data_IF_427751470770
#
_entry.id   IF_427751470770
#
_cell.length_a   1.000
_cell.length_b   1.000
_cell.length_c   1.000
_cell.angle_alpha   90.00
_cell.angle_beta   90.00
_cell.angle_gamma   90.00
#
_symmetry.space_group_name_H-M   'P 1'
#
loop_
_entity.id
_entity.type
_entity.pdbx_description
1 polymer ?
#
# COMPACT_ATOMS: atom_id res chain seq x y z
N UNK A 1 7.23 14.64 24.28
CA UNK A 1 5.98 14.53 23.55
C UNK A 1 5.84 15.67 22.07
N UNK A 2 6.54 15.46 20.97
CA UNK A 2 6.48 16.29 19.67
C UNK A 2 5.24 16.46 19.20
N UNK A 3 5.05 17.54 19.03
CA UNK A 3 3.34 18.11 18.43
C UNK A 3 3.21 17.46 17.45
N UNK A 4 1.82 17.17 16.54
CA UNK A 4 1.59 16.85 15.63
C UNK A 4 2.16 17.58 14.55
N UNK A 5 2.39 16.70 13.32
CA UNK A 5 2.19 17.45 11.79
C UNK A 5 1.05 17.96 11.74
N UNK A 6 1.26 19.20 11.09
CA UNK A 6 0.14 19.75 10.44
C UNK A 6 -0.63 18.33 9.69
N UNK A 7 -2.14 18.52 9.40
CA UNK A 7 -2.39 17.19 7.86
C UNK A 7 -2.22 18.24 6.51
N UNK A 8 -2.09 17.23 5.82
CA UNK A 8 -1.96 17.69 4.09
C UNK A 8 -2.97 18.18 3.69
N UNK A 9 -2.77 19.31 2.95
CA UNK A 9 -3.67 19.84 2.17
C UNK A 9 -4.46 19.28 1.08
N UNK A 10 -6.27 19.11 1.61
CA UNK A 10 -6.66 18.47 -0.40
C UNK A 10 -6.66 16.81 -0.18
N UNK A 11 -6.23 16.09 1.04
CA UNK A 11 -5.93 15.01 1.23
C UNK A 11 -7.46 14.24 1.19
N UNK A 12 -8.55 15.02 1.41
CA UNK A 12 -9.51 14.24 1.77
C UNK A 12 -10.13 13.45 3.04
N UNK A 13 -9.28 13.08 3.68
CA UNK A 13 -9.30 12.31 5.19
C UNK A 13 -10.57 12.73 5.87
N UNK A 14 -11.52 11.91 6.44
CA UNK A 14 -12.20 12.51 7.47
C UNK A 14 -11.74 11.54 8.86
N UNK A 15 -11.44 12.33 9.67
CA UNK A 15 -11.06 12.26 11.32
C UNK A 15 -9.69 12.68 11.42
N UNK A 16 -8.87 11.98 12.74
CA UNK A 16 -7.90 12.50 13.20
C UNK A 16 -6.84 11.74 12.56
N UNK A 17 -5.58 12.17 12.01
CA UNK A 17 -4.63 10.87 10.92
C UNK A 17 -4.05 9.79 12.38
N UNK A 18 -4.23 8.64 12.02
CA UNK A 18 -3.86 7.61 13.34
C UNK A 18 -2.23 7.71 12.29
N UNK A 19 -1.62 7.83 11.37
CA UNK A 19 -0.40 7.13 10.42
C UNK A 19 -0.04 8.86 9.79
N UNK A 20 1.36 9.37 9.85
CA UNK A 20 1.35 10.37 9.15
C UNK A 20 2.85 9.92 8.60
N UNK A 21 3.04 10.40 7.26
CA UNK A 21 3.79 10.17 6.51
C UNK A 21 4.75 11.50 5.43
N UNK A 22 5.62 11.85 6.03
CA UNK A 22 6.33 13.45 5.45
C UNK A 22 8.04 13.12 4.83
N UNK A 23 7.55 13.42 3.44
CA UNK A 23 9.16 13.30 3.04
C UNK A 23 10.22 12.06 2.74
N UNK A 24 9.28 10.82 2.78
CA UNK A 24 9.63 9.43 2.96
C UNK A 24 10.35 9.23 1.84
N UNK A 25 11.59 8.52 2.23
CA UNK A 25 12.68 8.05 1.11
C UNK A 25 13.38 7.39 1.66
N UNK A 26 13.54 6.40 0.74
CA UNK A 26 14.40 5.07 0.89
C UNK A 26 15.02 4.71 -0.28
N UNK A 27 16.18 4.63 -0.19
CA UNK A 27 17.21 4.29 -1.17
C UNK A 27 17.49 3.13 -1.01
N UNK A 28 18.18 2.00 -1.97
CA UNK A 28 18.80 0.63 -1.59
C UNK A 28 20.35 0.76 -2.35
N UNK A 29 21.21 0.75 -1.69
CA UNK A 29 22.73 0.64 -2.44
C UNK A 29 23.01 -0.07 -3.31
N UNK A 30 23.24 0.07 -4.51
CA UNK A 30 24.06 -1.30 -5.31
C UNK A 30 25.55 -0.75 -5.39
N UNK A 31 25.44 -2.32 -4.72
CA UNK A 31 27.36 -2.58 -4.87
C UNK A 31 27.69 -3.09 -5.95
N UNK A 32 28.66 -2.99 -6.22
CA UNK A 32 29.65 -4.11 -7.52
C UNK A 32 29.51 -5.35 -7.29
N UNK A 33 29.73 -6.39 -8.36
CA UNK A 33 29.85 -7.63 -8.17
C UNK A 33 31.70 -7.77 -8.14
N UNK A 34 32.10 -7.86 -7.16
CA UNK A 34 33.86 -8.25 -6.83
C UNK A 34 34.03 -8.14 -5.86
N UNK A 35 35.49 -8.43 -5.52
CA UNK A 35 35.77 -9.01 -4.02
C UNK A 35 36.06 -8.12 -3.39
N UNK A 36 36.02 -6.45 -3.45
CA UNK A 36 35.87 -5.61 -3.35
C UNK A 36 34.41 -5.08 -3.73
N UNK A 37 33.84 -4.75 -2.63
CA UNK A 37 32.31 -4.29 -3.00
C UNK A 37 32.51 -3.03 -2.66
N UNK A 38 32.28 -1.93 -3.98
CA UNK A 38 32.29 -0.43 -4.33
C UNK A 38 30.42 -0.08 -4.08
N UNK A 39 30.23 0.88 -3.56
CA UNK A 39 28.62 1.57 -4.15
C UNK A 39 28.74 2.03 -5.49
N UNK A 40 28.02 1.31 -6.76
CA UNK A 40 28.12 2.22 -7.75
C UNK A 40 26.83 3.20 -8.20
N UNK A 41 25.89 3.01 -7.37
CA UNK A 41 24.74 3.84 -7.63
C UNK A 41 23.52 3.79 -6.03
N UNK A 42 22.11 4.53 -7.14
CA UNK A 42 21.14 4.06 -5.78
C UNK A 42 20.27 3.16 -6.58
N UNK A 43 19.02 2.49 -6.10
CA UNK A 43 17.63 1.82 -6.15
C UNK A 43 17.07 2.97 -5.50
N UNK A 44 16.44 3.90 -6.31
CA UNK A 44 15.66 5.02 -5.79
C UNK A 44 13.99 4.49 -5.59
N UNK A 45 13.89 3.83 -4.63
CA UNK A 45 12.50 2.88 -4.41
C UNK A 45 11.59 3.78 -4.01
N UNK A 46 12.19 4.94 -3.07
CA UNK A 46 11.07 5.69 -2.27
C UNK A 46 11.23 7.00 -2.72
N UNK A 47 10.74 8.26 -3.30
CA UNK A 47 11.59 8.96 -3.17
C UNK A 47 10.69 10.67 -2.59
N UNK A 48 10.84 11.06 -1.62
CA UNK A 48 9.81 12.02 -1.21
C UNK A 48 8.64 11.93 -1.12
N UNK A 49 8.31 10.82 -0.52
CA UNK A 49 6.04 10.57 -0.46
C UNK A 49 5.64 10.84 1.14
N UNK A 50 4.53 11.42 1.18
CA UNK A 50 3.75 12.23 1.84
C UNK A 50 2.41 12.03 1.64
N UNK A 51 1.74 11.15 2.83
CA UNK A 51 0.70 10.93 2.97
C UNK A 51 0.03 10.83 4.43
N UNK A 52 -1.32 10.80 4.93
CA UNK A 52 -1.82 10.35 6.04
C UNK A 52 -2.59 9.17 6.14
N UNK A 53 -2.70 8.14 7.11
CA UNK A 53 -3.96 7.56 7.04
C UNK A 53 -4.58 8.06 8.23
N UNK A 54 -5.73 8.00 8.15
CA UNK A 54 -7.01 8.39 9.10
C UNK A 54 -7.39 7.29 9.67
N UNK A 55 -8.01 7.43 11.21
CA UNK A 55 -8.89 6.05 11.71
C UNK A 55 -9.66 5.52 10.97
N UNK A 56 -9.90 4.25 11.32
CA UNK A 56 -11.33 3.75 10.49
C UNK A 56 -11.24 3.93 9.17
N UNK A 57 -9.95 4.11 8.22
CA UNK A 57 -10.04 4.45 6.99
C UNK A 57 -9.37 3.52 6.13
N UNK A 58 -9.59 2.55 5.00
CA UNK A 58 -9.04 2.12 3.99
C UNK A 58 -8.11 2.95 2.95
N UNK A 59 -6.98 3.52 2.96
CA UNK A 59 -6.22 4.00 2.23
C UNK A 59 -5.39 2.96 1.50
N UNK A 60 -6.03 3.16 -0.16
CA UNK A 60 -5.15 2.00 -1.23
C UNK A 60 -4.17 3.10 -1.60
N UNK A 61 -3.15 2.06 -1.56
CA UNK A 61 -1.98 2.36 -2.21
C UNK A 61 -1.19 1.78 -3.42
N UNK A 62 -1.74 2.21 -5.02
CA UNK A 62 -1.52 1.29 -6.18
C UNK A 62 -0.62 1.66 -6.92
N UNK A 63 -0.34 1.01 -7.82
CA UNK A 63 0.83 1.24 -8.93
C UNK A 63 1.30 0.29 -9.80
N UNK A 64 2.25 0.19 -10.12
CA UNK A 64 2.85 -1.06 -11.07
C UNK A 64 4.15 -1.42 -10.52
N UNK A 65 4.28 -2.93 -10.70
CA UNK A 65 5.38 -3.46 -10.22
C UNK A 65 6.54 -2.92 -10.20
N UNK A 66 7.38 -2.98 -8.67
CA UNK A 66 8.91 -2.08 -8.53
C UNK A 66 7.80 -0.76 -8.62
N UNK A 67 7.09 -0.22 -8.58
CA UNK A 67 7.14 1.29 -8.00
C UNK A 67 7.13 1.54 -6.44
N UNK A 68 8.00 0.91 -5.92
CA UNK A 68 8.10 1.33 -4.27
C UNK A 68 7.19 0.77 -3.06
N UNK A 69 6.04 0.38 -3.56
CA UNK A 69 4.89 -0.18 -2.30
C UNK A 69 5.27 -0.73 -1.16
N UNK A 70 6.07 -2.39 -1.90
CA UNK A 70 5.88 -2.85 -0.67
C UNK A 70 7.37 -2.26 0.34
N UNK A 71 8.48 -1.31 -0.34
CA UNK A 71 9.16 -0.56 0.59
C UNK A 71 8.79 0.14 1.04
N UNK A 72 7.78 1.13 0.80
CA UNK A 72 6.63 1.85 2.00
C UNK A 72 6.18 1.16 3.10
N UNK A 73 5.85 -0.28 3.00
CA UNK A 73 4.87 -1.13 3.85
C UNK A 73 5.96 -1.05 4.81
N UNK A 74 7.09 -1.91 4.06
CA UNK A 74 8.20 -2.44 5.24
C UNK A 74 8.73 -0.94 5.84
N UNK A 75 8.92 0.24 5.22
CA UNK A 75 9.88 1.18 5.97
C UNK A 75 8.75 1.82 6.86
N UNK A 76 7.42 1.84 7.01
CA UNK A 76 6.29 2.41 7.87
C UNK A 76 6.56 1.65 9.09
N UNK A 77 6.41 -0.08 8.90
CA UNK A 77 6.94 -0.71 10.12
C UNK A 77 8.11 -0.87 10.64
N UNK A 78 9.24 0.01 10.27
CA UNK A 78 10.38 -0.13 10.52
C UNK A 78 11.17 -1.31 10.72
N UNK A 79 10.70 -2.70 9.30
CA UNK A 79 11.22 -3.26 9.02
C UNK A 79 12.66 -3.14 7.76
N UNK A 80 12.12 -2.12 7.40
CA UNK A 80 13.50 -1.51 6.79
C UNK A 80 13.74 -0.25 7.31
N UNK A 81 14.76 0.64 7.26
CA UNK A 81 15.14 1.76 7.96
C UNK A 81 14.90 2.67 6.55
N UNK A 82 14.18 4.24 7.01
CA UNK A 82 14.21 5.42 5.96
C UNK A 82 15.90 5.76 5.67
N UNK A 83 15.80 6.50 4.57
CA UNK A 83 16.66 7.18 4.58
C UNK A 83 16.69 8.59 4.67
N UNK A 84 15.60 9.16 4.69
CA UNK A 84 15.34 10.64 5.16
C UNK A 84 13.69 10.41 5.47
N UNK A 85 13.22 11.66 5.48
CA UNK A 85 11.81 11.87 6.37
C UNK A 85 11.25 11.03 7.52
N UNK A 86 10.14 11.50 7.78
CA UNK A 86 9.51 11.20 9.25
C UNK A 86 8.19 10.50 8.72
N UNK A 87 7.97 9.31 10.24
CA UNK A 87 6.90 8.48 10.04
C UNK A 87 6.47 8.58 11.31
N UNK A 88 5.13 9.11 11.29
CA UNK A 88 4.65 9.21 12.94
C UNK A 88 3.14 8.39 12.78
N UNK A 89 3.06 8.11 13.71
CA UNK A 89 2.18 6.80 14.72
C UNK A 89 1.47 7.64 16.01
N UNK A 90 0.14 8.45 15.96
CA UNK A 90 -0.05 9.36 16.88
C UNK A 90 0.95 10.15 17.15
N UNK A 91 1.64 10.06 17.96
CA UNK A 91 2.70 11.14 19.14
C UNK A 91 4.10 10.20 18.75
N UNK A 92 3.78 9.28 18.26
CA UNK A 92 5.71 8.69 17.99
C UNK A 92 6.02 8.69 16.97
N UNK A 93 7.06 9.57 16.79
CA UNK A 93 7.89 9.26 15.81
C UNK A 93 8.61 7.99 15.36
N UNK A 94 8.40 6.72 14.40
CA UNK A 94 8.92 5.74 14.55
C UNK A 94 9.98 5.81 13.96
N UNK A 95 10.79 6.50 12.98
CA UNK A 95 11.74 6.65 12.28
C UNK A 95 12.69 6.92 13.27
N UNK A 96 12.64 7.99 14.44
CA UNK A 96 13.87 7.83 15.46
C UNK A 96 14.01 6.97 16.88
N UNK A 97 13.02 5.95 17.01
CA UNK A 97 12.99 5.08 17.83
C UNK A 97 14.06 4.16 17.37
N UNK A 98 14.12 3.23 18.62
CA UNK A 98 15.41 2.17 18.66
C UNK A 98 14.68 1.07 18.83
N UNK A 99 14.73 -0.37 18.25
CA UNK A 99 14.22 -1.58 18.48
C UNK A 99 13.57 -1.57 19.48
N UNK A 100 14.00 -1.49 20.78
CA UNK A 100 13.16 -1.82 22.10
C UNK A 100 12.04 -0.86 21.93
N UNK A 101 12.25 0.22 21.57
CA UNK A 101 11.12 0.98 22.06
C UNK A 101 9.84 1.15 20.78
N UNK A 102 10.25 0.15 19.51
CA UNK A 102 9.31 -0.08 18.69
C UNK A 102 8.59 -1.15 19.07
N UNK A 103 9.02 -1.80 19.88
CA UNK A 103 8.49 -3.30 20.68
C UNK A 103 6.96 -3.35 20.91
N UNK A 104 6.69 -2.40 22.03
CA UNK A 104 5.15 -2.04 22.11
C UNK A 104 4.11 -1.45 21.54
N UNK A 105 4.86 -0.89 20.10
CA UNK A 105 3.96 0.20 18.86
C UNK A 105 3.99 -1.46 18.40
N UNK A 106 4.68 -2.08 17.93
CA UNK A 106 4.13 -3.04 16.87
C UNK A 106 3.28 -4.30 17.33
N UNK A 107 2.86 -3.77 18.44
CA UNK A 107 0.89 -4.62 18.83
C UNK A 107 -0.24 -3.73 18.30
N UNK A 108 -0.07 -1.94 17.61
CA UNK A 108 -0.84 -1.58 17.39
C UNK A 108 -0.51 -1.61 15.51
N UNK A 109 0.59 -1.74 15.41
CA UNK A 109 1.15 -1.66 14.17
C UNK A 109 1.29 -2.86 13.18
N UNK A 110 0.69 -3.82 12.53
CA UNK A 110 0.65 -5.11 11.57
C UNK A 110 0.70 -5.01 10.85
N UNK A 111 1.41 -6.15 10.11
CA UNK A 111 1.36 -6.77 8.09
C UNK A 111 0.93 -7.95 8.33
N UNK A 112 0.23 -7.91 6.97
CA UNK A 112 -0.15 -9.14 6.15
C UNK A 112 0.91 -8.83 4.87
N UNK A 113 1.25 -10.23 5.15
CA UNK A 113 2.06 -9.93 3.13
C UNK A 113 1.87 -10.99 2.39
N UNK A 114 2.10 -10.33 1.24
CA UNK A 114 1.89 -10.82 0.03
C UNK A 114 1.48 -12.53 -0.39
N UNK A 115 2.54 -13.13 0.00
CA UNK A 115 2.74 -14.41 0.17
C UNK A 115 2.57 -15.52 1.12
N UNK A 116 0.97 -16.08 1.64
CA UNK A 116 0.52 -16.72 2.51
C UNK A 116 1.75 -17.91 2.72
N UNK A 117 2.40 -18.45 1.89
CA UNK A 117 3.00 -19.83 1.76
C UNK A 117 4.40 -19.75 2.50
N UNK A 118 5.09 -18.74 1.99
CA UNK A 118 5.96 -18.14 2.62
C UNK A 118 6.28 -17.45 3.62
N UNK A 119 5.01 -16.68 4.42
CA UNK A 119 4.31 -15.86 5.45
C UNK A 119 4.53 -16.95 7.09
N UNK A 120 4.25 -17.99 6.94
CA UNK A 120 3.70 -19.15 7.89
C UNK A 120 4.71 -20.28 8.07
N UNK A 121 5.17 -20.47 9.03
CA UNK A 121 5.99 -21.51 9.10
C UNK A 121 5.33 -22.71 8.90
N UNK A 122 6.23 -23.40 7.99
CA UNK A 122 4.88 -24.80 8.05
C UNK A 122 5.43 -25.98 8.62
N UNK A 123 6.30 -25.77 9.56
CA UNK A 123 6.05 -26.43 10.80
C UNK A 123 5.57 -26.38 12.01
N UNK A 124 4.85 -25.28 12.32
CA UNK A 124 3.76 -24.80 13.42
C UNK A 124 2.59 -25.23 12.97
N UNK A 125 1.89 -25.39 13.47
CA UNK A 125 0.13 -25.59 13.60
C UNK A 125 -0.04 -24.79 13.74
N UNK A 126 -1.30 -24.30 12.92
CA UNK A 126 -2.21 -23.21 12.72
C UNK A 126 -2.80 -22.61 14.37
N UNK A 127 -2.70 -23.11 14.87
CA UNK A 127 -2.99 -22.90 16.60
C UNK A 127 -1.81 -21.76 17.05
N UNK A 128 -0.55 -22.83 16.72
CA UNK A 128 0.98 -21.87 17.17
C UNK A 128 1.51 -21.06 16.07
N UNK A 129 1.27 -20.99 15.17
CA UNK A 129 1.47 -19.21 14.50
C UNK A 129 0.16 -18.36 14.89
N UNK A 130 -0.72 -18.84 15.28
CA UNK A 130 -1.82 -17.80 15.70
C UNK A 130 -1.38 -17.04 16.85
N UNK A 131 -0.93 -17.92 17.82
CA UNK A 131 -0.58 -17.50 18.83
C UNK A 131 0.88 -16.91 19.11
N UNK A 132 1.67 -17.48 18.39
CA UNK A 132 2.67 -16.50 18.05
C UNK A 132 3.30 -15.30 18.68
N UNK A 133 2.67 -14.24 18.17
CA UNK A 133 2.56 -12.86 18.85
C UNK A 133 2.31 -12.33 19.87
N UNK A 134 1.02 -13.21 20.79
CA UNK A 134 0.84 -13.58 21.78
C UNK A 134 2.00 -13.74 22.87
N UNK A 135 2.55 -14.84 22.74
CA UNK A 135 4.12 -15.47 22.91
C UNK A 135 5.21 -14.45 23.34
N UNK A 136 5.40 -13.69 21.84
CA UNK A 136 6.77 -13.30 21.64
C UNK A 136 6.17 -12.08 22.58
N UNK A 137 4.77 -11.20 22.93
CA UNK A 137 4.65 -10.33 23.41
C UNK A 137 4.23 -10.52 24.83
N UNK A 138 3.98 -11.55 25.68
CA UNK A 138 4.05 -11.87 26.85
C UNK A 138 2.50 -12.29 26.97
N UNK A 139 1.51 -12.05 26.26
CA UNK A 139 0.19 -12.15 26.35
C UNK A 139 -0.51 -13.76 26.37
N UNK A 140 0.59 -14.36 26.17
CA UNK A 140 0.23 -15.84 26.35
C UNK A 140 0.05 -16.45 27.29
N UNK A 141 -1.13 -16.53 28.51
CA UNK A 141 -1.69 -16.92 29.44
C UNK A 141 -2.81 -18.00 29.52
N UNK A 142 -3.11 -18.23 30.58
CA UNK A 142 -4.85 -19.03 31.24
C UNK A 142 -5.49 -18.51 30.45
N UNK A 143 -6.19 -19.13 28.92
CA UNK A 143 -7.67 -19.03 28.47
C UNK A 143 -6.75 -18.10 27.20
N UNK A 144 -5.45 -17.69 26.65
CA UNK A 144 -5.02 -17.95 25.15
C UNK A 144 -5.04 -18.95 24.30
N UNK A 145 -5.53 -20.35 24.36
CA UNK A 145 -5.92 -21.11 23.68
C UNK A 145 -7.69 -20.86 22.73
N UNK A 146 -8.12 -20.31 23.92
CA UNK A 146 -10.00 -19.94 23.52
C UNK A 146 -9.78 -18.27 22.73
N UNK A 147 -8.88 -17.75 23.42
CA UNK A 147 -8.26 -16.49 22.31
C UNK A 147 -7.98 -16.56 20.87
N UNK A 148 -7.38 -18.26 21.03
CA UNK A 148 -7.08 -18.55 19.37
C UNK A 148 -7.88 -19.19 18.86
N UNK A 149 -8.81 -19.92 19.50
CA UNK A 149 -10.46 -20.63 18.76
C UNK A 149 -10.93 -19.07 18.42
N UNK A 150 -10.72 -18.36 19.14
CA UNK A 150 -12.00 -17.32 18.62
C UNK A 150 -11.14 -15.94 17.60
N UNK A 151 -10.23 -15.77 17.58
CA UNK A 151 -9.74 -15.40 16.56
C UNK A 151 -10.17 -16.88 14.92
N UNK A 152 -9.72 -17.56 15.31
CA UNK A 152 -10.16 -18.46 13.51
C UNK A 152 -11.58 -18.26 13.65
N UNK A 153 -12.72 -18.53 14.46
CA UNK A 153 -13.92 -17.98 14.09
C UNK A 153 -14.04 -16.87 13.75
N UNK A 154 -13.79 -15.70 14.12
CA UNK A 154 -13.59 -14.24 13.45
C UNK A 154 -13.02 -14.08 11.53
N UNK A 155 -12.30 -15.24 11.65
CA UNK A 155 -11.98 -14.54 10.71
C UNK A 155 -12.39 -16.03 9.09
N UNK A 156 -13.36 -17.16 9.87
CA UNK A 156 -13.84 -17.70 9.34
C UNK A 156 -13.66 -19.27 9.07
N UNK A 157 -12.90 -19.51 9.91
CA UNK A 157 -11.92 -20.85 10.16
C UNK A 157 -12.66 -21.87 10.73
N UNK A 158 -12.57 -23.08 11.19
CA UNK A 158 -13.50 -24.13 11.81
C UNK A 158 -12.11 -24.12 12.44
N UNK A 159 -12.23 -23.47 14.48
CA UNK A 159 -11.33 -23.42 15.46
C UNK A 159 -10.70 -25.05 15.77
N UNK A 160 -11.64 -25.90 15.80
CA UNK A 160 -10.85 -27.16 15.66
C UNK A 160 -9.75 -27.79 14.91
N UNK A 161 -9.41 -27.28 13.70
CA UNK A 161 -8.67 -27.36 12.73
C UNK A 161 -7.19 -26.66 13.08
N UNK A 162 -7.51 -26.40 14.61
CA UNK A 162 -5.67 -25.47 14.93
C UNK A 162 -4.97 -26.33 15.12
N UNK A 163 -4.96 -27.44 15.49
CA UNK A 163 -3.72 -28.46 14.96
C UNK A 163 -3.19 -28.70 14.10
N UNK A 164 -4.06 -28.68 12.86
CA UNK A 164 -3.58 -29.10 11.61
C UNK A 164 -2.37 -27.80 11.31
N UNK A 165 -1.60 -28.38 10.02
CA UNK A 165 -0.68 -27.37 10.30
C UNK A 165 -0.76 -26.87 8.23
N UNK A 166 -0.64 -25.26 8.19
CA UNK A 166 -0.92 -24.08 7.33
C UNK A 166 -0.85 -25.04 6.18
N UNK A 167 -0.01 -26.10 5.74
CA UNK A 167 0.21 -26.69 3.85
C UNK A 167 -1.33 -27.41 4.10
N UNK A 168 -1.90 -27.89 5.13
CA UNK A 168 -2.73 -28.70 4.81
C UNK A 168 -3.83 -27.99 4.16
N UNK A 169 -4.14 -26.92 4.27
CA UNK A 169 -5.05 -25.27 3.60
C UNK A 169 -4.95 -24.79 2.86
N UNK A 170 -6.20 -24.65 1.70
CA UNK A 170 -6.44 -23.87 0.84
C UNK A 170 -5.36 -22.34 1.07
N UNK A 171 -5.19 -21.71 -0.71
CA UNK A 171 -4.13 -20.60 -0.37
C UNK A 171 -5.16 -19.33 0.64
N UNK A 172 -6.58 -19.30 0.41
CA UNK A 172 -7.22 -18.62 0.75
C UNK A 172 -7.43 -18.67 2.39
N UNK A 173 -7.60 -19.82 2.42
CA UNK A 173 -7.11 -20.10 4.09
C UNK A 173 -6.45 -19.63 4.57
N UNK A 174 -5.29 -20.18 4.24
CA UNK A 174 -4.22 -19.50 4.94
C UNK A 174 -3.83 -18.30 4.77
N UNK A 175 -4.46 -17.36 3.69
CA UNK A 175 -4.53 -15.73 4.04
C UNK A 175 -4.99 -15.39 4.92
N UNK A 176 -6.37 -16.25 5.59
CA UNK A 176 -7.19 -16.28 6.47
C UNK A 176 -6.46 -16.59 8.29
N UNK A 177 -5.76 -17.51 8.10
CA UNK A 177 -4.72 -17.26 8.92
C UNK A 177 -3.81 -16.69 9.15
N UNK A 178 -2.63 -15.90 8.21
CA UNK A 178 -2.27 -14.94 8.62
C UNK A 178 -3.01 -13.95 8.94
N UNK A 179 -4.44 -13.73 8.25
CA UNK A 179 -5.41 -12.37 8.90
C UNK A 179 -5.18 -12.66 10.81
N UNK A 180 -5.61 -14.05 11.04
CA UNK A 180 -5.97 -14.19 12.61
C UNK A 180 -4.65 -14.47 13.11
N UNK A 181 -3.39 -14.24 12.95
CA UNK A 181 -1.76 -14.05 13.32
C UNK A 181 -1.89 -12.15 13.68
N UNK A 182 -2.09 -11.75 12.63
CA UNK A 182 -2.52 -10.31 12.54
C UNK A 182 -2.85 -9.55 13.82
N UNK A 183 -4.53 -10.36 14.15
CA UNK A 183 -5.54 -9.50 14.92
C UNK A 183 -5.29 -9.88 16.10
N UNK A 184 -4.33 -11.13 17.01
CA UNK A 184 -4.08 -11.56 17.84
C UNK A 184 -3.32 -10.77 19.19
N UNK A 185 -2.76 -9.26 18.32
CA UNK A 185 -2.45 -8.60 19.77
C UNK A 185 -3.58 -6.93 19.54
N UNK A 186 -5.06 -7.19 19.18
CA UNK A 186 -5.87 -6.40 18.96
C UNK A 186 -5.03 -4.89 17.47
N UNK A 187 -4.58 -4.93 17.59
CA UNK A 187 -3.57 -4.04 16.60
C UNK A 187 -5.44 -2.31 15.89
N UNK A 188 -4.08 -1.47 16.11
CA UNK A 188 -5.18 -0.36 15.33
C UNK A 188 -4.92 -0.01 13.53
N UNK A 189 -4.27 -0.27 13.17
CA UNK A 189 -3.49 0.22 11.81
C UNK A 189 -2.77 -1.93 11.19
N UNK A 190 -3.29 -2.14 10.49
CA UNK A 190 -2.83 -2.92 9.48
C UNK A 190 -2.45 -3.09 8.14
N UNK A 191 -1.03 -3.25 7.95
CA UNK A 191 -0.05 -2.68 6.19
C UNK A 191 -0.97 -4.39 5.61
N UNK A 192 -1.79 -4.03 4.61
CA UNK A 192 -1.98 -5.42 4.06
C UNK A 192 -1.59 -5.14 2.75
N UNK A 193 -0.01 -5.80 2.49
CA UNK A 193 0.95 -5.83 1.22
C UNK A 193 0.68 -7.16 0.41
N UNK A 194 -0.14 -6.64 -0.35
CA UNK A 194 -1.06 -7.35 -2.07
C UNK A 194 -1.51 -8.49 -1.58
N UNK A 195 -2.75 -8.22 -0.29
CA UNK A 195 -3.29 -9.96 0.32
C UNK A 195 -3.82 -10.77 -0.33
N UNK A 196 -4.48 -10.47 -1.63
CA UNK A 196 -5.43 -11.38 -2.43
C UNK A 196 -4.82 -11.58 -3.67
N UNK A 197 -3.42 -10.77 -3.91
CA UNK A 197 -2.60 -11.26 -5.23
C UNK A 197 -2.29 -12.62 -5.87
N UNK A 198 -2.18 -13.17 -4.99
CA UNK A 198 -2.14 -14.69 -4.95
C UNK A 198 -2.93 -15.78 -5.08
N UNK A 199 -4.32 -15.29 -5.12
CA UNK A 199 -5.84 -16.06 -4.82
C UNK A 199 -6.70 -16.05 -6.15
N UNK A 200 -7.05 -16.87 -6.03
CA UNK A 200 -8.37 -16.85 -7.68
C UNK A 200 -9.19 -16.03 -7.39
N UNK A 201 -9.88 -15.17 -8.31
CA UNK A 201 -11.18 -14.20 -7.86
C UNK A 201 -11.81 -14.32 -7.43
N UNK A 202 -12.59 -15.78 -7.23
CA UNK A 202 -13.88 -15.84 -5.96
C UNK A 202 -13.16 -16.01 -4.77
N UNK A 203 -11.87 -16.64 -4.78
CA UNK A 203 -11.45 -16.64 -3.22
C UNK A 203 -11.40 -15.14 -2.62
N UNK A 204 -10.55 -14.27 -3.60
CA UNK A 204 -10.21 -12.30 -3.31
C UNK A 204 -11.36 -12.51 -2.68
N UNK A 205 -12.67 -11.75 -3.54
CA UNK A 205 -14.00 -11.38 -2.84
C UNK A 205 -14.02 -12.12 -1.28
N UNK A 206 -13.95 -13.43 -1.48
CA UNK A 206 -14.78 -13.88 -0.28
C UNK A 206 -13.17 -13.46 0.98
N UNK A 207 -12.09 -13.28 1.16
CA UNK A 207 -10.94 -12.71 1.65
C UNK A 207 -11.22 -10.93 2.00
N UNK A 208 -11.62 -10.11 0.80
CA UNK A 208 -11.80 -8.55 1.00
C UNK A 208 -12.95 -8.26 1.58
N UNK A 209 -14.18 -9.21 1.13
CA UNK A 209 -15.48 -9.02 2.40
C UNK A 209 -14.95 -8.99 4.18
N UNK A 210 -14.27 -9.97 4.01
CA UNK A 210 -13.80 -10.21 5.92
C UNK A 210 -13.14 -9.27 5.91
N UNK A 211 -12.25 -9.11 4.88
CA UNK A 211 -11.53 -7.42 5.68
C UNK A 211 -12.05 -6.24 5.94
N UNK A 212 -12.85 -6.34 5.24
CA UNK A 212 -14.31 -5.42 5.13
C UNK A 212 -15.30 -5.06 6.48
N UNK A 213 -15.15 -6.55 7.16
CA UNK A 213 -16.22 -6.96 7.70
C UNK A 213 -15.16 -6.78 9.10
N UNK A 214 -14.14 -7.07 9.29
CA UNK A 214 -13.24 -6.55 10.54
C UNK A 214 -13.15 -5.31 10.89
N UNK A 215 -12.81 -4.07 9.50
CA UNK A 215 -12.47 -3.04 9.51
C UNK A 215 -13.59 -2.55 10.96
N UNK A 216 -14.91 -2.68 10.05
CA UNK A 216 -16.32 -2.27 10.25
C UNK A 216 -16.81 -2.63 11.77
N UNK A 217 -15.97 -4.13 12.22
CA UNK A 217 -16.70 -4.10 13.94
C UNK A 217 -15.48 -4.11 14.75
N UNK A 218 -13.65 -3.92 13.98
CA UNK A 218 -12.64 -3.66 14.91
C UNK A 218 -12.67 -2.20 15.07
N UNK A 219 -13.03 -1.45 14.13
CA UNK A 219 -12.46 0.03 14.31
C UNK A 219 -11.27 -0.07 13.73
N UNK A 220 -10.44 -0.62 12.53
CA UNK A 220 -9.04 -0.94 12.08
C UNK A 220 -8.88 0.25 10.86
N UNK A 221 -7.41 0.60 11.38
CA UNK A 221 -6.87 1.59 10.26
C UNK A 221 -6.77 0.65 8.45
N UNK A 222 -6.45 0.62 7.55
CA UNK A 222 -5.87 -0.30 6.98
C UNK A 222 -4.85 0.78 5.87
N UNK A 223 -3.72 0.39 5.70
CA UNK A 223 -3.05 0.58 4.47
C UNK A 223 -3.24 -0.41 3.50
N UNK A 224 -3.76 -0.45 2.27
CA UNK A 224 -4.16 -1.55 1.64
C UNK A 224 -3.23 -1.12 0.19
N UNK A 225 -2.07 -2.08 0.27
CA UNK A 225 -1.29 -2.62 -1.17
C UNK A 225 -1.77 -3.11 -2.17
N UNK A 226 -1.50 -2.69 -3.57
CA UNK A 226 -1.98 -3.89 -4.55
C UNK A 226 -1.35 -3.01 -5.98
N UNK A 227 -1.42 -4.36 -6.78
CA UNK A 227 -1.05 -3.48 -8.13
C UNK A 227 -2.50 -3.63 -9.21
N UNK A 228 -3.36 -4.37 -8.46
CA UNK A 228 -4.81 -4.04 -9.64
C UNK A 228 -5.77 -3.23 -8.56
N UNK A 229 -5.86 -1.66 -9.34
CA UNK A 229 -6.93 -0.83 -9.18
C UNK A 229 -8.32 -1.46 -9.17
N UNK A 230 -8.82 -2.49 -9.83
CA UNK A 230 -10.00 -2.91 -9.33
C UNK A 230 -10.32 -3.60 -7.98
N UNK A 231 -9.45 -4.16 -7.34
CA UNK A 231 -9.68 -4.15 -6.10
C UNK A 231 -9.82 -3.01 -5.44
N UNK A 232 -9.34 -2.06 -5.39
CA UNK A 232 -9.23 -0.35 -4.82
C UNK A 232 -10.93 0.01 -4.79
N UNK A 233 -11.74 -0.57 -6.10
CA UNK A 233 -12.76 0.15 -5.76
C UNK A 233 -13.51 0.03 -5.24
N UNK A 234 -13.54 -1.22 -4.39
CA UNK A 234 -14.54 -2.34 -3.37
C UNK A 234 -14.20 -2.04 -1.90
N UNK A 235 -12.69 -1.79 -1.70
CA UNK A 235 -12.54 -1.40 0.10
C UNK A 235 -11.80 -0.19 0.15
N UNK A 236 -11.39 0.77 -0.83
CA UNK A 236 -10.30 1.49 -0.50
C UNK A 236 -11.61 3.21 -0.04
N UNK A 237 -11.59 3.51 0.82
CA UNK A 237 -11.82 4.87 0.96
C UNK A 237 -11.22 6.37 -0.08
N UNK A 238 -9.94 5.95 0.42
CA UNK A 238 -8.77 7.04 -0.35
C UNK A 238 -8.15 6.12 -1.37
N UNK A 239 -7.73 6.42 -2.10
CA UNK A 239 -6.69 5.66 -3.17
C UNK A 239 -5.55 6.84 -3.28
N UNK A 240 -3.75 6.31 -3.41
CA UNK A 240 -3.31 6.98 -3.49
C UNK A 240 -2.03 6.11 -4.61
N UNK A 241 -1.90 7.00 -6.04
CA UNK A 241 -1.34 6.39 -7.08
C UNK A 241 -0.19 6.63 -7.06
N UNK A 242 0.83 5.53 -6.96
CA UNK A 242 2.13 5.48 -7.30
C UNK A 242 3.21 5.05 -8.75
N UNK A 243 3.93 5.97 -8.91
CA UNK A 243 4.69 6.09 -10.26
C UNK A 243 6.67 5.88 -9.72
N UNK A 244 7.29 4.88 -9.91
CA UNK A 244 8.60 4.64 -9.97
C UNK A 244 9.18 6.15 -8.62
N UNK A 245 8.87 5.16 -7.35
CA UNK A 245 8.99 6.25 -6.48
C UNK A 245 8.48 7.33 -5.72
N UNK A 246 7.16 7.69 -6.33
CA UNK A 246 6.43 8.97 -6.42
C UNK A 246 4.97 8.64 -6.22
N UNK A 247 4.37 9.39 -5.23
CA UNK A 247 3.05 9.85 -5.55
C UNK A 247 2.65 10.54 -6.85
N UNK A 248 2.01 9.96 -7.88
CA UNK A 248 1.38 11.41 -9.01
C UNK A 248 0.08 11.58 -8.38
N UNK A 249 -0.58 10.91 -8.18
CA UNK A 249 -1.92 11.23 -7.85
C UNK A 249 -2.89 10.47 -6.28
N UNK A 250 -3.92 11.21 -5.69
CA UNK A 250 -4.44 10.99 -4.00
C UNK A 250 -5.58 11.63 -4.29
N UNK A 251 -6.45 10.80 -4.07
CA UNK A 251 -8.21 10.82 -4.37
C UNK A 251 -9.03 10.02 -3.49
N UNK A 252 -10.08 10.76 -2.96
CA UNK A 252 -11.16 9.70 -2.37
C UNK A 252 -11.80 8.76 -3.70
N UNK A 253 -11.48 7.79 -3.33
CA UNK A 253 -11.80 6.51 -4.29
C UNK A 253 -12.61 6.59 -5.47
N UNK A 254 -14.00 7.01 -5.19
CA UNK A 254 -14.94 7.26 -5.66
C UNK A 254 -14.36 8.33 -7.32
N UNK A 255 -13.98 9.54 -6.54
CA UNK A 255 -13.01 10.77 -7.66
C UNK A 255 -12.29 10.11 -8.17
N UNK A 256 -11.29 9.65 -8.11
CA UNK A 256 -10.57 8.57 -8.78
C UNK A 256 -10.75 7.94 -10.12
N UNK A 257 -11.61 7.05 -9.51
CA UNK A 257 -12.50 6.32 -10.84
C UNK A 257 -13.03 6.58 -11.59
N UNK A 258 -14.13 8.48 -11.48
CA UNK A 258 -14.75 8.89 -12.22
C UNK A 258 -14.03 9.95 -13.32
N UNK A 259 -13.03 10.24 -12.48
CA UNK A 259 -12.33 11.79 -13.20
C UNK A 259 -11.02 11.57 -12.70
N UNK A 260 -9.91 10.48 -13.17
CA UNK A 260 -8.74 10.58 -12.53
C UNK A 260 -7.92 11.84 -13.66
N UNK A 261 -7.25 12.26 -12.74
CA UNK A 261 -6.23 13.58 -13.13
C UNK A 261 -5.31 13.58 -14.15
N UNK A 262 -3.99 12.38 -13.00
CA UNK A 262 -2.74 12.12 -13.80
C UNK A 262 -3.20 11.08 -14.80
N UNK A 263 -2.37 11.81 -15.89
CA UNK A 263 -1.77 10.57 -17.36
C UNK A 263 -1.84 9.64 -16.91
N UNK A 264 -0.91 8.79 -16.25
CA UNK A 264 -0.82 7.66 -15.80
C UNK A 264 -2.13 7.10 -14.72
N UNK A 265 -2.61 7.55 -13.79
CA UNK A 265 -4.08 6.96 -13.01
C UNK A 265 -5.45 6.99 -14.21
N UNK A 266 -5.25 7.94 -15.53
CA UNK A 266 -6.24 7.40 -16.65
C UNK A 266 -5.60 6.08 -17.21
N UNK A 267 -4.91 5.80 -17.40
CA UNK A 267 -4.24 4.72 -18.22
C UNK A 267 -4.74 3.90 -17.20
N UNK A 268 -4.46 3.50 -15.88
CA UNK A 268 -4.83 2.65 -15.22
C UNK A 268 -5.61 1.99 -15.10
N UNK A 269 -6.90 3.45 -14.96
CA UNK A 269 -8.09 3.82 -14.47
C UNK A 269 -9.23 2.61 -16.22
N UNK A 270 -8.36 2.97 -17.02
CA UNK A 270 -9.40 2.62 -18.56
C UNK A 270 -8.87 1.51 -18.91
N UNK A 271 -7.42 1.03 -18.32
CA UNK A 271 -7.54 -0.53 -18.11
C UNK A 271 -8.33 -1.80 -17.54
N UNK A 272 -8.82 -1.18 -16.43
CA UNK A 272 -10.21 -2.00 -15.32
C UNK A 272 -11.42 -2.51 -16.69
N UNK A 273 -11.89 -3.77 -16.71
CA UNK A 273 -12.65 -4.39 -17.13
C UNK A 273 -13.88 -3.51 -16.96
N UNK A 274 -14.55 -3.32 -17.76
CA UNK A 274 -16.55 -2.89 -17.67
C UNK A 274 -16.97 -4.69 -17.66
N UNK A 275 -17.67 -4.51 -16.56
CA UNK A 275 -18.55 -5.58 -16.56
C UNK A 275 -19.90 -5.76 -17.84
N UNK A 276 -20.21 -4.45 -18.64
CA UNK A 276 -21.16 -4.69 -19.53
C UNK A 276 -19.98 -4.92 -20.45
N UNK A 277 -20.30 -5.62 -21.60
CA UNK A 277 -19.63 -6.05 -22.73
C UNK A 277 -19.50 -5.17 -23.91
N UNK A 278 -21.11 -4.18 -23.92
CA UNK A 278 -21.38 -3.62 -25.04
C UNK A 278 -20.40 -2.18 -24.87
N UNK A 279 -20.21 -1.76 -23.28
CA UNK A 279 -19.59 -0.36 -22.99
C UNK A 279 -18.18 -1.19 -22.90
N UNK A 280 -17.79 -1.89 -22.51
CA UNK A 280 -16.32 -2.56 -23.25
C UNK A 280 -15.88 -1.98 -24.37
N UNK A 281 -16.41 -2.90 -25.44
CA UNK A 281 -16.25 -2.68 -26.64
C UNK A 281 -16.15 -1.40 -26.71
N UNK A 282 -17.11 -0.20 -27.10
CA UNK A 282 -16.81 1.06 -27.11
C UNK A 282 -16.14 1.65 -26.21
N UNK A 283 -15.90 1.22 -25.11
CA UNK A 283 -14.74 2.05 -24.97
C UNK A 283 -12.90 2.32 -24.95
N UNK A 284 -12.39 3.42 -25.69
CA UNK A 284 -11.27 3.62 -26.01
C UNK A 284 -10.38 3.56 -25.20
N UNK A 285 -9.64 2.75 -24.78
CA UNK A 285 -8.25 2.36 -23.73
C UNK A 285 -7.20 3.40 -24.30
N UNK A 286 -6.68 3.86 -22.73
CA UNK A 286 -5.30 4.78 -23.12
C UNK A 286 -4.70 3.76 -23.00
N UNK A 287 -3.51 3.80 -23.95
CA UNK A 287 -2.43 2.69 -24.02
C UNK A 287 -0.98 3.86 -23.60
N UNK A 288 -0.83 2.81 -22.59
CA UNK A 288 0.78 3.47 -22.01
C UNK A 288 2.35 3.10 -23.32
N UNK A 289 2.80 3.68 -23.64
CA UNK A 289 4.03 2.96 -24.60
C UNK A 289 5.22 2.90 -24.23
N UNK A 290 5.77 1.80 -24.12
CA UNK A 290 7.26 1.99 -23.71
C UNK A 290 7.65 1.06 -22.39
N UNK A 291 8.91 0.88 -22.00
CA UNK A 291 9.05 0.13 -20.65
C UNK A 291 8.94 0.96 -19.41
N UNK A 292 8.86 0.63 -18.50
CA UNK A 292 9.00 1.20 -17.00
C UNK A 292 10.79 1.73 -16.70
N UNK A 293 11.04 3.04 -17.01
CA UNK A 293 12.33 3.43 -16.87
C UNK A 293 13.16 2.64 -15.44
N UNK A 294 14.39 2.16 -15.84
CA UNK A 294 14.75 1.86 -14.44
C UNK A 294 15.17 2.70 -13.10
N UNK A 295 14.50 2.11 -12.11
CA UNK A 295 14.79 3.21 -10.70
C UNK A 295 15.82 3.46 -9.55
N UNK A 296 16.97 2.86 -10.90
CA UNK A 296 18.61 3.40 -10.56
C UNK A 296 19.32 4.38 -11.57
N UNK A 297 17.97 4.49 -12.19
CA UNK A 297 18.32 5.60 -12.99
C UNK A 297 17.09 6.55 -13.64
N UNK A 298 16.72 7.25 -12.86
CA UNK A 298 15.29 7.69 -13.03
C UNK A 298 14.88 9.02 -13.45
N UNK A 299 13.91 9.02 -14.89
CA UNK A 299 14.41 10.40 -15.51
C UNK A 299 14.25 11.43 -14.89
N UNK A 300 14.91 12.54 -15.55
CA UNK A 300 14.75 14.00 -14.80
C UNK A 300 13.20 14.43 -14.67
N UNK A 301 12.89 15.67 -14.11
CA UNK A 301 11.54 15.56 -13.85
C UNK A 301 10.55 15.29 -13.58
N UNK A 302 9.67 14.81 -14.55
CA UNK A 302 8.32 14.52 -14.35
C UNK A 302 8.69 12.93 -14.87
N UNK A 303 8.76 11.47 -13.57
CA UNK A 303 9.24 10.45 -14.03
C UNK A 303 8.14 9.86 -15.22
N UNK A 304 7.13 10.02 -15.47
CA UNK A 304 6.50 9.73 -16.14
C UNK A 304 6.04 9.89 -17.92
N UNK A 305 7.29 10.98 -17.98
CA UNK A 305 7.30 11.82 -19.30
C UNK A 305 7.42 11.20 -20.29
N UNK A 306 8.28 10.06 -20.38
CA UNK A 306 8.86 8.68 -21.16
C UNK A 306 7.60 8.14 -21.31
N UNK A 307 6.43 7.47 -20.89
CA UNK A 307 5.61 6.94 -21.56
C UNK A 307 4.13 7.81 -21.49
N UNK A 308 4.32 8.88 -21.12
CA UNK A 308 3.06 10.01 -21.09
C UNK A 308 2.58 10.24 -22.47
N UNK A 309 1.45 9.63 -23.09
CA UNK A 309 0.75 10.15 -24.42
C UNK A 309 0.53 11.97 -24.47
N UNK A 310 0.39 12.13 -23.53
CA UNK A 310 0.45 13.76 -23.06
C UNK A 310 1.63 14.55 -23.64
N UNK A 311 2.91 14.09 -23.10
CA UNK A 311 3.87 14.38 -23.65
C UNK A 311 4.47 13.52 -25.00
N UNK A 312 4.18 12.78 -25.67
CA UNK A 312 4.14 12.32 -26.85
C UNK A 312 3.71 13.10 -27.64
N UNK A 313 2.39 13.58 -27.79
CA UNK A 313 1.68 14.45 -29.05
C UNK A 313 0.64 15.21 -28.39
N UNK A 314 0.45 16.08 -27.75
CA UNK A 314 -0.21 17.32 -27.16
C UNK A 314 0.39 18.19 -26.37
N UNK A 315 1.77 18.29 -25.98
CA UNK A 315 2.32 19.34 -25.40
C UNK A 315 2.77 20.29 -26.50
N UNK A 316 3.43 21.35 -26.43
CA UNK A 316 4.09 22.15 -26.92
C UNK A 316 5.31 21.87 -26.65
N UNK A 317 6.56 22.48 -27.09
CA UNK A 317 8.03 22.60 -27.28
C UNK A 317 8.47 22.90 -25.38
N UNK A 318 7.96 24.22 -25.26
CA UNK A 318 8.25 24.98 -23.51
C UNK A 318 7.15 24.05 -22.58
N UNK A 319 6.35 23.54 -22.73
CA UNK A 319 5.62 22.52 -21.88
C UNK A 319 5.91 21.20 -21.52
N UNK A 320 7.01 20.49 -22.51
CA UNK A 320 7.67 19.16 -22.68
C UNK A 320 9.26 19.84 -21.89
N UNK A 321 9.50 20.99 -22.12
CA UNK A 321 10.88 21.42 -21.17
C UNK A 321 10.71 21.55 -20.00
N UNK A 322 9.51 22.06 -19.49
CA UNK A 322 8.83 22.13 -17.72
C UNK A 322 9.19 20.06 -17.35
N UNK A 323 8.19 19.68 -18.41
CA UNK A 323 7.89 18.25 -17.73
C UNK A 323 9.79 17.42 -17.12
N UNK A 324 10.60 18.08 -18.47
CA UNK A 324 12.15 17.28 -18.67
C UNK A 324 12.85 17.94 -17.17
N UNK A 325 12.57 19.13 -17.19
CA UNK A 325 13.42 19.76 -15.85
C UNK A 325 13.32 19.85 -14.25
N UNK A 326 11.22 19.94 -14.29
CA UNK A 326 10.72 20.31 -13.45
C UNK A 326 10.13 19.02 -12.99
N UNK A 327 10.33 18.66 -11.44
CA UNK A 327 9.55 17.50 -10.81
C UNK A 327 8.46 18.21 -10.23
N UNK A 328 6.85 17.42 -11.22
CA UNK A 328 5.82 17.89 -10.52
C UNK A 328 5.62 18.02 -9.13
N UNK A 329 4.94 18.53 -8.05
CA UNK A 329 4.72 19.03 -6.80
C UNK A 329 3.48 17.98 -6.97
N UNK A 330 3.16 17.17 -5.63
CA UNK A 330 1.72 16.78 -5.62
C UNK A 330 0.66 17.35 -4.58
N UNK A 331 0.01 18.68 -5.65
CA UNK A 331 -0.96 19.55 -4.98
C UNK A 331 -2.31 19.41 -5.87
N UNK A 332 -3.15 20.01 -5.03
CA UNK A 332 -4.29 20.31 -5.83
C UNK A 332 -4.60 21.35 -6.47
N UNK A 333 -4.80 21.33 -7.70
CA UNK A 333 -4.97 22.00 -8.93
C UNK A 333 -6.20 22.43 -9.04
N UNK A 334 -7.26 22.49 -8.32
CA UNK A 334 -8.56 22.90 -8.56
C UNK A 334 -9.51 22.14 -8.66
N UNK A 335 -8.88 20.70 -8.78
CA UNK A 335 -10.02 19.73 -8.80
C UNK A 335 -10.46 18.92 -8.35
N UNK A 336 -9.86 19.24 -6.89
CA UNK A 336 -9.89 18.71 -5.40
C UNK A 336 -9.35 18.13 -5.07
N UNK A 337 -8.29 16.87 -5.63
CA UNK A 337 -7.12 16.37 -5.92
C UNK A 337 -6.40 16.48 -5.86
N UNK A 338 -4.97 16.39 -4.45
CA UNK A 338 -3.39 16.63 -5.15
C UNK A 338 -2.99 15.43 -6.62
N UNK A 339 -2.17 15.78 -7.63
CA UNK A 339 -2.02 15.61 -8.63
C UNK A 339 -0.56 16.17 -8.95
N UNK A 340 0.35 14.95 -9.20
CA UNK A 340 1.70 15.45 -9.24
C UNK A 340 2.03 15.60 -10.85
N UNK A 341 1.35 16.67 -11.42
CA UNK A 341 1.78 16.73 -12.80
C UNK A 341 1.54 18.36 -13.37
N UNK A 342 2.13 18.73 -13.94
CA UNK A 342 2.37 20.28 -14.42
C UNK A 342 1.06 20.51 -15.73
N UNK A 343 0.53 19.33 -16.16
CA UNK A 343 -0.70 19.74 -17.17
C UNK A 343 -1.88 18.41 -16.99
N UNK A 344 -2.25 18.38 -15.50
CA UNK A 344 -3.33 17.78 -15.01
C UNK A 344 -4.60 18.24 -15.35
N UNK A 345 -5.13 17.04 -16.34
CA UNK A 345 -6.81 17.42 -16.69
C UNK A 345 -7.83 16.12 -16.06
N UNK A 346 -9.12 16.59 -15.02
CA UNK A 346 -9.64 15.43 -15.04
C UNK A 346 -10.39 15.07 -15.94
N UNK A 347 -10.47 13.18 -16.42
CA UNK A 347 -10.90 13.37 -17.91
C UNK A 347 -12.32 11.61 -16.86
N UNK A 348 -13.57 12.17 -17.73
CA UNK A 348 -14.48 11.39 -17.38
C UNK A 348 -14.30 9.92 -17.89
N UNK A 349 -13.99 8.80 -17.52
CA UNK A 349 -13.78 7.39 -17.76
C UNK A 349 -14.87 6.08 -17.82
N UNK A 350 -15.00 6.34 -16.23
CA UNK A 350 -16.29 5.54 -15.70
C UNK A 350 -17.60 6.12 -15.41
#
# INVERSE_FOLDING_TARGET
MTAPLPPLPGHGGTGEPVLQVRDLVKHFPVMSKGVVRRRIGDVHAVCGVSFDLHENETLGLVGESGSGKTTISRTLLRLENATSGTVRYRDHDLTALSRHQMRPLRRELQIVFQDPYASLDPRLSVHEIVAEPLRIHGRYGPGAGDEVRELLRLVGLNPEHGNRFAHEFSGGQRQRIGIARALALRPKVIVLDEPVSALDVSIQAGVLNLLMDLQSELGLSFLFVAHDLSVMRHVASRVAVMYLGRLVEIAPARQLFARPAHPYTQALVSAIPLPDPRKERARKRITVQGDVPSPVRPPSGCRFRTRCPKFAGQLTDSERTACVEQVPDLVDRGGGNPVACHYAESVQLL
#
